data_IF_617436170900
#
_entry.id   IF_617436170900
#
_cell.length_a   1.000
_cell.length_b   1.000
_cell.length_c   1.000
_cell.angle_alpha   90.00
_cell.angle_beta   90.00
_cell.angle_gamma   90.00
#
_symmetry.space_group_name_H-M   'P 1'
#
loop_
_entity.id
_entity.type
_entity.pdbx_description
1 polymer ?
#
# COMPACT_ATOMS: atom_id res chain seq x y z
N UNK A 1 -60.70 20.79 -20.17
CA UNK A 1 -59.45 20.27 -20.33
C UNK A 1 -59.05 21.04 -19.10
N UNK A 2 -58.70 20.50 -18.38
CA UNK A 2 -58.80 21.11 -16.22
C UNK A 2 -56.42 20.37 -16.72
N UNK A 3 -55.83 21.50 -16.47
CA UNK A 3 -54.71 21.16 -16.66
C UNK A 3 -54.22 21.12 -15.13
N UNK A 4 -53.79 19.87 -15.07
CA UNK A 4 -52.41 19.75 -13.92
C UNK A 4 -51.35 19.91 -13.61
N UNK A 5 -51.30 21.06 -12.42
CA UNK A 5 -50.05 21.66 -12.05
C UNK A 5 -49.48 20.55 -11.11
N UNK A 6 -48.62 19.75 -11.47
CA UNK A 6 -47.87 19.23 -10.42
C UNK A 6 -46.29 19.98 -10.19
N UNK A 7 -46.34 20.58 -9.11
CA UNK A 7 -45.48 21.10 -8.45
C UNK A 7 -44.25 20.46 -7.35
N UNK A 8 -43.27 19.84 -7.97
CA UNK A 8 -42.32 19.24 -7.39
C UNK A 8 -40.74 20.12 -6.91
N UNK A 9 -40.95 21.13 -5.50
CA UNK A 9 -39.69 21.37 -5.36
C UNK A 9 -38.90 20.68 -4.24
N UNK A 10 -37.49 20.73 -4.96
CA UNK A 10 -36.34 20.33 -4.22
C UNK A 10 -35.59 19.13 -4.64
N UNK A 11 -34.28 19.44 -5.03
CA UNK A 11 -33.13 18.95 -5.21
C UNK A 11 -32.02 20.21 -5.41
N UNK A 12 -31.69 20.82 -4.95
CA UNK A 12 -30.48 21.86 -5.06
C UNK A 12 -30.21 21.39 -3.58
N UNK A 13 -29.72 20.18 -3.69
CA UNK A 13 -28.81 19.11 -2.73
C UNK A 13 -27.25 19.43 -3.11
N UNK A 14 -26.79 20.50 -2.49
CA UNK A 14 -25.77 21.03 -2.57
C UNK A 14 -24.47 20.11 -2.64
N UNK A 15 -24.12 20.12 -3.98
CA UNK A 15 -23.18 18.93 -4.41
C UNK A 15 -21.53 19.35 -3.39
N UNK A 16 -21.65 19.56 -2.23
CA UNK A 16 -20.66 19.54 -1.39
C UNK A 16 -19.58 18.13 -1.90
N UNK A 17 -19.15 18.31 -2.56
CA UNK A 17 -17.92 17.29 -3.03
C UNK A 17 -16.47 17.82 -1.75
N UNK A 18 -17.10 16.83 -0.64
CA UNK A 18 -15.54 16.77 0.65
C UNK A 18 -15.12 16.11 -0.59
N UNK A 19 -14.00 16.57 -0.69
CA UNK A 19 -12.46 15.61 -1.19
C UNK A 19 -12.42 15.35 0.30
N UNK A 20 -12.01 13.96 -0.43
CA UNK A 20 -11.54 13.21 0.71
C UNK A 20 -10.13 13.42 1.66
N UNK A 21 -10.78 13.92 2.41
CA UNK A 21 -9.60 14.51 3.52
C UNK A 21 -7.92 13.38 3.59
N UNK A 22 -7.41 14.03 2.82
CA UNK A 22 -6.15 13.13 3.27
C UNK A 22 -5.72 13.37 4.84
N UNK A 23 -5.25 11.94 4.99
CA UNK A 23 -4.89 11.97 6.65
C UNK A 23 -3.67 12.55 6.39
N UNK A 24 -4.42 13.68 7.64
CA UNK A 24 -3.07 15.01 7.74
C UNK A 24 -2.09 14.52 8.57
N UNK A 25 -0.72 14.46 7.58
CA UNK A 25 0.85 14.09 7.81
C UNK A 25 0.51 14.52 9.26
N UNK A 26 1.27 13.68 10.51
CA UNK A 26 1.28 13.67 11.80
C UNK A 26 2.82 14.16 11.63
N UNK A 27 3.36 15.01 12.57
CA UNK A 27 4.99 15.40 12.79
C UNK A 27 5.78 13.38 13.23
N UNK A 28 6.91 13.55 12.87
CA UNK A 28 7.72 12.90 13.06
C UNK A 28 7.56 12.14 15.12
N UNK A 29 7.46 11.44 15.29
CA UNK A 29 7.04 10.99 16.77
C UNK A 29 8.90 11.28 17.50
N UNK A 30 7.84 12.43 18.34
CA UNK A 30 8.53 12.38 19.91
C UNK A 30 8.97 12.19 20.75
N UNK A 31 9.80 10.97 20.84
CA UNK A 31 10.37 10.50 22.57
C UNK A 31 10.17 11.14 23.62
N UNK A 32 9.00 10.49 24.78
CA UNK A 32 9.01 11.19 25.93
C UNK A 32 9.64 10.76 26.42
N UNK A 33 9.78 9.54 26.93
CA UNK A 33 11.07 8.67 27.46
C UNK A 33 12.51 8.63 26.75
N UNK A 34 13.22 8.28 28.02
CA UNK A 34 14.74 8.11 27.80
C UNK A 34 14.43 6.38 27.09
N UNK A 35 13.44 5.80 27.79
CA UNK A 35 13.47 4.25 26.82
C UNK A 35 12.77 4.14 25.56
N UNK A 36 11.56 5.03 24.69
CA UNK A 36 10.87 5.27 23.74
C UNK A 36 12.42 6.02 22.92
N UNK A 37 13.34 7.20 23.02
CA UNK A 37 14.64 7.80 22.25
C UNK A 37 15.08 6.45 21.73
N UNK A 38 15.13 5.09 22.91
CA UNK A 38 16.55 4.21 22.56
C UNK A 38 15.52 3.27 21.83
N UNK A 39 14.70 2.75 22.15
CA UNK A 39 13.93 1.89 20.99
C UNK A 39 13.85 2.53 19.37
N UNK A 40 13.84 4.18 19.34
CA UNK A 40 13.29 4.48 18.44
C UNK A 40 14.73 4.84 17.38
N UNK A 41 15.93 4.96 18.59
CA UNK A 41 17.01 4.61 17.72
C UNK A 41 17.73 3.17 17.69
N UNK A 42 17.35 2.21 18.10
CA UNK A 42 17.15 0.43 17.86
C UNK A 42 16.78 0.46 16.31
N UNK A 43 15.85 0.64 16.46
CA UNK A 43 14.23 0.40 15.32
C UNK A 43 15.12 0.91 13.87
N UNK A 44 15.43 2.31 13.89
CA UNK A 44 16.53 2.93 12.75
C UNK A 44 17.48 2.19 12.66
N UNK A 45 18.35 1.66 13.19
CA UNK A 45 19.57 1.23 12.88
C UNK A 45 19.95 -0.01 12.26
N UNK A 46 18.52 -0.71 12.74
CA UNK A 46 18.18 -2.46 12.32
C UNK A 46 17.34 -2.45 11.40
N UNK A 47 16.93 -1.48 10.54
CA UNK A 47 15.58 -1.62 9.59
C UNK A 47 15.76 -0.36 8.72
N UNK A 48 17.08 0.22 9.20
CA UNK A 48 17.37 1.17 8.16
C UNK A 48 16.20 2.11 7.82
N UNK A 49 16.76 2.44 5.92
CA UNK A 49 15.88 3.31 5.23
C UNK A 49 14.26 3.12 5.10
N UNK A 50 13.53 1.82 5.10
CA UNK A 50 12.58 1.35 5.29
C UNK A 50 11.91 1.67 6.46
N UNK A 51 12.43 2.04 7.54
CA UNK A 51 11.64 2.64 8.68
C UNK A 51 11.72 3.70 8.58
N UNK A 52 12.61 4.48 8.02
CA UNK A 52 12.70 6.36 7.94
C UNK A 52 11.08 6.49 6.64
N UNK A 53 10.68 5.63 6.05
CA UNK A 53 9.83 5.58 4.92
C UNK A 53 8.77 5.39 5.77
N UNK A 54 8.71 4.68 6.76
CA UNK A 54 7.43 4.38 7.33
C UNK A 54 7.27 5.78 8.61
N UNK A 55 8.41 5.91 8.88
CA UNK A 55 8.16 7.15 10.13
C UNK A 55 7.70 8.52 9.19
N UNK A 56 8.08 8.52 7.97
CA UNK A 56 7.86 9.67 7.05
C UNK A 56 6.21 9.72 6.04
N UNK A 57 5.85 8.44 5.56
CA UNK A 57 4.87 8.21 4.81
C UNK A 57 3.30 7.49 5.67
N UNK A 58 3.99 6.30 6.45
CA UNK A 58 2.49 5.98 7.08
C UNK A 58 2.63 5.54 8.68
N UNK A 59 3.54 6.67 9.02
CA UNK A 59 2.80 6.75 10.98
C UNK A 59 1.75 7.62 11.18
N UNK A 60 0.77 7.03 11.64
CA UNK A 60 -0.59 8.60 11.95
C UNK A 60 -0.74 8.93 13.36
N UNK A 61 0.59 8.83 14.00
CA UNK A 61 1.10 8.95 15.32
C UNK A 61 -0.42 8.40 16.08
N UNK A 62 -0.85 7.40 16.27
CA UNK A 62 -2.10 6.68 16.62
C UNK A 62 -1.25 5.97 17.92
N UNK A 63 0.44 5.04 17.60
CA UNK A 63 0.13 4.08 18.37
C UNK A 63 1.66 4.74 19.10
N UNK A 64 1.85 3.82 20.26
CA UNK A 64 3.14 3.62 21.18
C UNK A 64 4.84 4.08 20.58
N UNK A 65 5.90 4.33 20.90
CA UNK A 65 6.87 3.95 20.33
C UNK A 65 6.99 2.45 19.95
N UNK A 66 6.46 1.87 21.50
CA UNK A 66 6.74 0.07 21.91
C UNK A 66 5.83 -0.50 20.92
N UNK A 67 4.92 -0.16 20.24
CA UNK A 67 4.37 -0.74 19.17
C UNK A 67 5.06 -0.35 18.00
N UNK A 68 5.89 0.25 17.75
CA UNK A 68 6.09 0.52 16.10
C UNK A 68 6.57 -0.46 15.85
N UNK A 69 7.45 -1.04 15.86
CA UNK A 69 8.15 -2.47 15.37
C UNK A 69 7.02 -3.44 15.18
N UNK A 70 6.07 -3.77 15.81
CA UNK A 70 4.80 -4.73 15.46
C UNK A 70 4.10 -3.95 13.96
N UNK A 71 4.08 -2.47 14.45
CA UNK A 71 2.99 -1.56 13.30
C UNK A 71 3.93 -1.91 11.83
N UNK A 72 4.95 -1.80 11.85
CA UNK A 72 6.11 -1.59 10.85
C UNK A 72 6.17 -3.28 10.27
N UNK A 73 6.75 -4.46 11.21
CA UNK A 73 6.55 -5.46 10.93
C UNK A 73 5.20 -6.28 10.34
N UNK A 74 3.66 -5.29 10.61
CA UNK A 74 2.76 -5.58 10.22
C UNK A 74 2.53 -5.13 7.99
N UNK A 75 3.41 -3.58 8.44
CA UNK A 75 2.94 -2.70 6.99
C UNK A 75 3.71 -3.78 6.11
N UNK A 76 5.48 -3.56 6.67
CA UNK A 76 6.31 -3.23 5.86
C UNK A 76 6.76 -4.92 5.18
N UNK A 77 6.16 -4.88 3.21
CA UNK A 77 6.26 -5.96 2.89
C UNK A 77 7.53 -6.89 2.46
N UNK A 78 8.44 -5.21 1.76
CA UNK A 78 9.83 -5.60 1.42
C UNK A 78 10.47 -4.61 0.96
N UNK A 79 11.76 -4.68 0.58
CA UNK A 79 12.28 -3.57 -0.27
C UNK A 79 13.19 -4.27 -1.44
N UNK A 80 13.00 -3.41 -2.45
CA UNK A 80 13.60 -3.93 -3.94
C UNK A 80 14.35 -3.04 -4.24
N UNK A 81 15.51 -3.52 -5.56
CA UNK A 81 16.01 -2.39 -6.13
C UNK A 81 15.21 -1.77 -7.21
N UNK A 82 14.18 -2.46 -7.99
CA UNK A 82 13.19 -2.13 -8.97
C UNK A 82 12.12 -2.75 -8.71
N UNK A 83 10.99 -2.18 -8.85
CA UNK A 83 9.29 -2.47 -8.86
C UNK A 83 8.78 -3.44 -9.37
N UNK A 84 9.41 -3.88 -10.50
CA UNK A 84 9.33 -5.22 -11.28
C UNK A 84 9.27 -6.70 -10.17
N UNK A 85 10.90 -6.48 -9.60
CA UNK A 85 11.04 -7.74 -8.22
C UNK A 85 9.52 -7.84 -7.48
N UNK A 86 9.01 -6.62 -7.14
CA UNK A 86 8.10 -6.81 -6.09
C UNK A 86 6.92 -7.51 -6.59
N UNK A 87 6.55 -6.96 -8.17
CA UNK A 87 5.38 -7.89 -8.78
C UNK A 87 5.84 -9.33 -9.28
N UNK A 88 7.34 -9.86 -9.48
CA UNK A 88 7.71 -11.39 -9.55
C UNK A 88 7.51 -12.21 -8.31
N UNK A 89 7.67 -11.20 -7.12
CA UNK A 89 7.91 -12.52 -5.72
C UNK A 89 6.42 -12.15 -5.28
N UNK A 90 5.43 -11.64 -5.84
CA UNK A 90 4.20 -11.24 -5.09
C UNK A 90 3.51 -12.50 -6.06
N UNK A 91 3.77 -12.77 -7.89
CA UNK A 91 2.80 -13.74 -8.20
C UNK A 91 3.66 -14.86 -7.51
N UNK A 92 4.81 -15.48 -7.15
CA UNK A 92 5.33 -16.36 -6.43
C UNK A 92 4.55 -16.78 -4.98
N UNK A 93 4.57 -15.49 -4.35
CA UNK A 93 3.98 -15.65 -2.58
C UNK A 93 2.71 -16.75 -2.88
N UNK A 94 2.06 -16.26 -4.43
CA UNK A 94 0.55 -16.67 -3.90
C UNK A 94 0.85 -18.18 -5.07
N UNK A 95 1.65 -18.60 -5.61
CA UNK A 95 2.20 -20.00 -6.26
C UNK A 95 1.54 -19.88 -7.47
N UNK A 96 1.22 -18.74 -7.78
CA UNK A 96 0.68 -18.32 -9.64
C UNK A 96 1.37 -19.03 -10.70
N UNK A 97 2.86 -18.87 -10.50
CA UNK A 97 3.73 -19.35 -11.58
C UNK A 97 3.89 -20.60 -11.44
N UNK A 98 3.74 -21.26 -10.47
CA UNK A 98 3.68 -22.86 -10.53
C UNK A 98 2.12 -23.31 -10.86
N UNK A 99 1.09 -22.56 -10.43
CA UNK A 99 -0.32 -23.17 -11.43
C UNK A 99 -0.63 -22.88 -12.85
N UNK A 100 -0.01 -21.27 -12.81
CA UNK A 100 0.09 -21.16 -14.31
C UNK A 100 0.75 -22.55 -15.34
N UNK A 101 2.12 -22.85 -14.77
CA UNK A 101 2.48 -23.83 -15.32
C UNK A 101 2.36 -25.10 -15.13
N UNK A 102 1.53 -25.47 -14.05
CA UNK A 102 0.90 -27.24 -14.39
C UNK A 102 -0.59 -26.51 -15.41
N UNK A 103 -1.12 -25.75 -15.23
CA UNK A 103 -2.42 -25.48 -16.33
C UNK A 103 -1.99 -25.39 -18.37
N UNK A 104 -0.44 -25.04 -18.17
CA UNK A 104 -0.21 -24.91 -19.14
C UNK A 104 0.26 -26.76 -19.84
N UNK A 105 0.99 -27.38 -19.30
CA UNK A 105 1.03 -28.80 -19.18
C UNK A 105 0.37 -29.52 -19.49
N UNK A 106 -0.74 -29.80 -18.74
CA UNK A 106 -2.53 -30.40 -18.37
C UNK A 106 -3.34 -29.79 -19.57
N UNK A 107 -3.24 -28.80 -20.03
CA UNK A 107 -4.13 -28.35 -21.32
C UNK A 107 -3.46 -28.46 -22.19
N UNK A 108 -1.86 -28.41 -22.37
CA UNK A 108 -1.34 -28.30 -23.96
C UNK A 108 -1.00 -26.63 -24.34
N UNK A 109 -1.27 -25.91 -23.62
CA UNK A 109 -1.85 -24.44 -24.10
C UNK A 109 -0.28 -24.23 -24.80
N UNK A 110 -0.06 -23.41 -25.45
CA UNK A 110 1.15 -23.09 -25.69
C UNK A 110 2.08 -22.17 -25.00
N UNK A 111 3.31 -22.03 -24.64
CA UNK A 111 3.72 -21.38 -23.29
C UNK A 111 3.55 -19.49 -23.77
N UNK A 112 3.25 -19.19 -24.69
CA UNK A 112 2.78 -17.51 -24.72
C UNK A 112 1.47 -17.40 -24.40
N UNK A 113 0.51 -17.78 -24.81
CA UNK A 113 -0.42 -17.84 -24.71
C UNK A 113 -0.98 -17.44 -23.31
N UNK A 114 -1.04 -17.89 -22.43
CA UNK A 114 -1.26 -17.76 -20.70
C UNK A 114 0.10 -17.07 -20.30
N UNK A 115 -0.03 -15.52 -20.11
CA UNK A 115 1.23 -14.81 -19.80
C UNK A 115 0.43 -13.86 -18.48
N UNK A 116 1.51 -13.25 -17.47
CA UNK A 116 1.25 -12.55 -16.29
C UNK A 116 1.42 -10.99 -16.93
N UNK A 117 0.58 -10.84 -17.66
CA UNK A 117 0.67 -9.11 -17.72
C UNK A 117 0.90 -8.32 -16.33
N UNK A 118 2.15 -8.11 -16.46
CA UNK A 118 3.21 -7.44 -15.19
C UNK A 118 2.96 -6.41 -14.85
N UNK A 119 2.60 -5.54 -16.02
CA UNK A 119 2.21 -3.78 -16.05
C UNK A 119 0.58 -3.40 -15.51
N UNK A 120 0.18 -4.41 -15.78
CA UNK A 120 -1.50 -4.63 -15.80
C UNK A 120 -1.72 -4.65 -13.81
N UNK A 121 -0.56 -5.83 -13.76
CA UNK A 121 -0.96 -6.19 -12.42
C UNK A 121 -0.12 -5.37 -11.36
N UNK A 122 0.81 -4.49 -11.71
CA UNK A 122 1.30 -3.26 -10.96
C UNK A 122 0.19 -2.17 -10.50
N UNK A 123 -0.56 -2.37 -11.75
CA UNK A 123 -1.29 -1.34 -11.68
C UNK A 123 -2.50 -1.56 -10.46
N UNK A 124 -3.12 -2.29 -10.86
CA UNK A 124 -4.00 -2.91 -9.90
C UNK A 124 -3.41 -3.41 -8.19
N UNK A 125 -2.35 -3.85 -8.12
CA UNK A 125 -1.50 -3.51 -6.62
C UNK A 125 -1.22 -2.51 -6.39
N UNK A 126 -1.98 -1.38 -6.91
CA UNK A 126 -1.12 0.31 -6.36
C UNK A 126 -2.68 0.27 -5.51
N UNK A 127 -3.64 -0.35 -5.56
CA UNK A 127 -4.86 -0.02 -5.00
C UNK A 127 -4.70 -0.55 -3.42
N UNK A 128 -3.59 -2.02 -2.83
CA UNK A 128 -3.43 -2.85 -1.83
C UNK A 128 -2.40 -2.00 -1.30
N UNK A 129 -1.32 -1.65 -2.01
CA UNK A 129 -0.10 -0.99 -1.43
C UNK A 129 0.70 0.03 -1.93
N UNK A 130 1.55 0.63 -1.23
CA UNK A 130 2.23 1.75 -1.47
C UNK A 130 3.83 1.72 -1.70
N UNK A 131 4.46 2.28 -2.98
CA UNK A 131 5.65 2.37 -3.24
C UNK A 131 6.10 3.53 -2.84
N UNK A 132 7.62 3.72 -2.11
CA UNK A 132 8.00 4.45 -1.74
C UNK A 132 9.67 4.57 -1.94
N UNK A 133 10.09 5.51 -3.28
CA UNK A 133 11.49 5.37 -3.47
C UNK A 133 12.51 6.09 -2.45
N UNK A 134 13.44 5.50 -1.74
CA UNK A 134 14.30 6.28 -1.23
C UNK A 134 15.82 5.10 -1.33
N UNK A 135 16.87 6.02 -1.20
CA UNK A 135 18.70 5.06 -1.34
C UNK A 135 18.73 4.21 -2.54
N UNK A 136 17.87 4.64 -3.62
CA UNK A 136 18.18 3.69 -4.45
C UNK A 136 17.10 2.57 -4.68
N UNK A 137 16.09 2.28 -3.51
CA UNK A 137 15.27 1.00 -3.58
C UNK A 137 13.79 2.03 -3.57
N UNK A 138 12.79 0.71 -3.64
CA UNK A 138 11.67 0.97 -3.48
C UNK A 138 11.35 0.02 -2.83
N UNK A 139 10.52 0.61 -1.50
CA UNK A 139 10.27 0.42 -0.12
C UNK A 139 8.69 -0.18 -0.73
N UNK A 140 8.35 -1.04 -0.21
CA UNK A 140 6.56 -1.29 -0.38
C UNK A 140 6.01 -1.83 0.71
N UNK A 141 5.15 -1.17 1.18
CA UNK A 141 3.92 -1.10 2.53
C UNK A 141 2.78 -1.44 2.00
N UNK A 142 2.14 -2.08 3.22
CA UNK A 142 0.65 -2.53 2.82
C UNK A 142 -0.56 -1.65 3.30
N UNK A 143 -1.38 -1.31 2.24
CA UNK A 143 -2.49 -0.03 2.97
C UNK A 143 -3.30 -0.58 3.85
#
# INVERSE_FOLDING_TARGET
METENNFYPGADAENRTTSPTTPERRAPPVPTTRQEARELERLRYEHGTAFEVYLDHLWNGIETITDMEADFSNLHWASYERIEQFVDDFIESLGWADARDHALREWAIPNNILIFDRAAMLEQLRGDFEFHERGGEVHVFIK
#
